data_IF_591301663615
#
_entry.id   IF_591301663615
#
_cell.length_a   1.000
_cell.length_b   1.000
_cell.length_c   1.000
_cell.angle_alpha   90.00
_cell.angle_beta   90.00
_cell.angle_gamma   90.00
#
_symmetry.space_group_name_H-M   'P 1'
#
loop_
_entity.id
_entity.type
_entity.pdbx_description
1 polymer ?
#
# COMPACT_ATOMS: atom_id res chain seq x y z
N UNK A 1 17.69 -19.47 -3.65
CA UNK A 1 16.60 -20.36 -4.31
C UNK A 1 15.15 -19.64 -4.57
N UNK A 2 15.14 -19.69 -2.65
CA UNK A 2 13.93 -19.03 -2.75
C UNK A 2 13.42 -17.77 -2.54
N UNK A 3 13.72 -16.67 -2.91
CA UNK A 3 13.52 -15.36 -3.06
C UNK A 3 12.98 -15.52 -5.03
N UNK A 4 13.37 -16.57 -5.80
CA UNK A 4 12.83 -16.03 -6.92
C UNK A 4 11.23 -16.61 -7.55
N UNK A 5 11.31 -17.54 -6.40
CA UNK A 5 9.91 -18.58 -5.90
C UNK A 5 9.02 -17.67 -5.72
N UNK A 6 9.09 -16.26 -4.96
CA UNK A 6 7.60 -15.41 -4.52
C UNK A 6 7.99 -14.22 -5.27
N UNK A 7 9.28 -13.60 -6.20
CA UNK A 7 9.11 -12.89 -6.91
C UNK A 7 8.36 -12.78 -8.29
N UNK A 8 8.48 -13.98 -8.49
CA UNK A 8 7.31 -14.46 -9.66
C UNK A 8 5.69 -14.69 -9.47
N UNK A 9 4.93 -14.49 -8.21
CA UNK A 9 3.96 -14.59 -7.49
C UNK A 9 3.41 -12.74 -7.18
N UNK A 10 2.31 -12.76 -6.89
CA UNK A 10 1.51 -11.53 -6.38
C UNK A 10 2.03 -11.21 -5.07
N UNK A 11 2.60 -11.87 -4.16
CA UNK A 11 3.02 -11.74 -2.83
C UNK A 11 3.96 -10.50 -2.35
N UNK A 12 5.02 -10.10 -3.60
CA UNK A 12 5.21 -8.73 -3.48
C UNK A 12 4.68 -7.70 -3.33
N UNK A 13 3.54 -7.75 -4.31
CA UNK A 13 2.63 -6.57 -4.89
C UNK A 13 1.98 -6.85 -3.83
N UNK A 14 0.98 -7.68 -3.12
CA UNK A 14 0.57 -7.51 -1.89
C UNK A 14 1.22 -6.79 -0.78
N UNK A 15 2.15 -7.20 -0.77
CA UNK A 15 2.62 -6.53 0.62
C UNK A 15 3.36 -5.16 0.80
N UNK A 16 3.57 -4.49 -0.41
CA UNK A 16 3.87 -3.46 -0.41
C UNK A 16 1.76 -2.66 -0.40
N UNK A 17 1.08 -2.72 -0.68
CA UNK A 17 -0.33 -2.66 -0.52
C UNK A 17 -0.63 -2.38 1.16
N UNK A 18 -0.08 -3.83 1.38
CA UNK A 18 0.12 -3.84 2.85
C UNK A 18 0.50 -3.12 4.20
N UNK A 19 1.94 -2.52 3.45
CA UNK A 19 2.67 -1.71 4.08
C UNK A 19 2.12 -0.02 3.80
N UNK A 20 1.67 -0.31 2.64
CA UNK A 20 1.32 1.59 2.37
C UNK A 20 0.33 1.67 3.15
N UNK A 21 -0.57 0.76 3.18
CA UNK A 21 -1.74 0.87 3.96
C UNK A 21 -1.92 1.49 5.50
N UNK A 22 -0.63 0.41 6.12
CA UNK A 22 -0.51 0.16 7.53
C UNK A 22 0.24 1.65 7.65
N UNK A 23 1.28 2.51 6.97
CA UNK A 23 1.90 3.69 6.86
C UNK A 23 0.69 4.78 6.95
N UNK A 24 -0.33 4.61 6.09
CA UNK A 24 -1.29 5.63 5.61
C UNK A 24 -2.09 5.78 7.17
N UNK A 25 -2.85 4.45 7.88
CA UNK A 25 -3.29 4.43 9.05
C UNK A 25 -2.49 4.94 10.21
N UNK A 26 -1.25 5.41 10.14
CA UNK A 26 -0.92 5.87 11.26
C UNK A 26 -0.70 7.31 10.63
N UNK A 27 -0.69 7.53 9.66
CA UNK A 27 -0.34 8.90 9.34
C UNK A 27 -2.63 9.74 9.59
N UNK A 28 -3.64 8.87 9.32
CA UNK A 28 -4.73 9.23 9.74
C UNK A 28 -5.26 9.09 11.28
N UNK A 29 -4.72 8.19 12.01
CA UNK A 29 -4.90 8.60 13.40
C UNK A 29 -4.40 9.71 14.05
N UNK A 30 -2.82 9.86 13.15
CA UNK A 30 -2.39 10.86 13.85
C UNK A 30 -2.90 12.33 13.65
N UNK A 31 -3.60 12.65 12.43
CA UNK A 31 -4.68 13.50 12.65
C UNK A 31 -5.74 13.32 13.26
N UNK A 32 -5.99 12.28 13.46
CA UNK A 32 -7.39 12.48 14.77
C UNK A 32 -7.04 12.40 15.99
N UNK A 33 -5.94 12.25 16.52
CA UNK A 33 -5.30 12.86 17.39
C UNK A 33 -5.10 13.77 17.62
N UNK A 34 -5.08 14.30 16.57
CA UNK A 34 -4.43 16.39 16.84
C UNK A 34 -5.31 17.22 15.73
N UNK A 35 -6.54 16.38 16.22
CA UNK A 35 -7.73 17.21 15.16
C UNK A 35 -8.55 18.53 16.11
N UNK A 36 -7.96 18.81 17.39
CA UNK A 36 -8.36 20.32 18.15
C UNK A 36 -7.26 20.82 18.56
N UNK A 37 -5.51 19.97 18.01
CA UNK A 37 -4.41 21.25 18.14
C UNK A 37 -4.26 22.05 17.31
N UNK A 38 -4.51 23.19 18.41
CA UNK A 38 -4.32 24.74 17.44
C UNK A 38 -3.20 24.86 16.49
N UNK A 39 -3.07 25.03 15.02
CA UNK A 39 -2.72 25.29 13.92
C UNK A 39 -2.01 24.00 13.89
N UNK A 40 -2.31 22.74 13.83
CA UNK A 40 -2.03 21.57 13.67
C UNK A 40 -2.76 21.42 11.79
N UNK A 41 -1.89 20.69 10.96
CA UNK A 41 -2.66 20.77 9.56
C UNK A 41 -3.19 18.80 9.22
N UNK A 42 -3.87 18.51 8.89
CA UNK A 42 -3.58 16.96 8.69
C UNK A 42 -2.90 16.77 7.10
N UNK A 43 -2.32 15.46 7.56
CA UNK A 43 -1.16 15.25 6.29
C UNK A 43 -2.25 13.53 5.89
N UNK A 44 -1.14 13.50 4.11
CA UNK A 44 -2.24 11.71 4.24
C UNK A 44 -1.30 11.57 3.54
N UNK A 45 -1.16 10.38 2.74
CA UNK A 45 -0.35 9.77 1.87
C UNK A 45 -1.29 9.46 0.22
N UNK A 46 -0.71 9.75 -0.72
CA UNK A 46 -1.63 10.10 -1.56
C UNK A 46 -2.02 8.77 -1.97
N UNK A 47 -2.63 8.22 -2.43
CA UNK A 47 -3.52 6.66 -2.81
C UNK A 47 -3.22 6.78 -4.20
N UNK A 48 -3.30 7.34 -5.16
CA UNK A 48 -3.28 8.13 -6.82
C UNK A 48 -1.55 7.77 -7.06
N UNK A 49 -1.00 8.40 -6.04
CA UNK A 49 0.41 8.29 -6.56
C UNK A 49 1.09 6.78 -6.51
N UNK A 50 0.74 6.33 -5.54
CA UNK A 50 0.80 5.01 -4.99
C UNK A 50 0.37 4.32 -5.95
N UNK A 51 -1.10 4.13 -6.18
CA UNK A 51 -1.39 2.84 -7.83
C UNK A 51 -0.81 3.94 -8.73
N UNK A 52 -0.51 5.03 -9.14
CA UNK A 52 0.18 5.02 -10.34
C UNK A 52 1.89 4.25 -10.17
N UNK A 53 2.28 4.23 -9.37
CA UNK A 53 4.28 3.64 -8.82
C UNK A 53 3.49 2.12 -8.36
N UNK A 54 2.70 1.71 -7.96
CA UNK A 54 2.67 0.37 -8.56
C UNK A 54 2.37 -0.33 -9.86
N UNK A 55 1.51 0.43 -10.57
CA UNK A 55 0.90 -0.03 -11.49
C UNK A 55 2.35 -0.17 -12.62
N UNK A 56 2.98 1.18 -12.61
CA UNK A 56 4.85 1.05 -13.34
C UNK A 56 5.03 0.01 -12.91
N UNK A 57 5.21 -0.67 -11.86
CA UNK A 57 5.85 -1.62 -11.12
C UNK A 57 5.49 -2.68 -11.99
N UNK A 58 4.28 -3.31 -11.78
CA UNK A 58 3.95 -4.22 -12.49
C UNK A 58 3.39 -4.32 -13.77
N UNK A 59 3.86 -3.40 -14.55
CA UNK A 59 3.96 -3.23 -16.38
C UNK A 59 5.19 -3.54 -16.16
N UNK A 60 6.81 -2.59 -15.72
CA UNK A 60 7.76 -3.28 -15.79
C UNK A 60 8.23 -4.75 -15.17
N UNK A 61 7.39 -5.49 -14.41
CA UNK A 61 7.85 -6.98 -14.08
C UNK A 61 7.10 -7.78 -15.52
N UNK A 62 6.25 -6.63 -16.36
CA UNK A 62 5.44 -7.52 -17.31
C UNK A 62 6.69 -7.58 -18.86
N UNK A 63 6.95 -6.83 -18.57
CA UNK A 63 8.18 -6.34 -19.64
C UNK A 63 9.27 -7.52 -20.13
N UNK A 64 9.27 -8.34 -21.35
CA UNK A 64 10.50 -9.58 -21.06
C UNK A 64 11.55 -8.35 -21.37
N UNK A 65 12.23 -8.66 -20.48
CA UNK A 65 14.10 -8.04 -20.23
C UNK A 65 14.96 -8.92 -20.87
N UNK A 66 15.37 -9.17 -22.07
CA UNK A 66 16.28 -9.87 -22.39
C UNK A 66 17.46 -10.29 -22.32
N UNK A 67 17.54 -9.68 -21.00
CA UNK A 67 19.01 -9.74 -20.41
C UNK A 67 18.88 -9.57 -18.81
N UNK A 68 17.83 -9.87 -18.10
CA UNK A 68 17.76 -9.30 -16.48
C UNK A 68 17.50 -11.04 -15.94
N UNK A 69 18.62 -11.16 -14.86
CA UNK A 69 18.97 -12.22 -14.26
C UNK A 69 17.61 -12.11 -12.92
N UNK A 70 17.60 -13.47 -12.81
CA UNK A 70 16.38 -12.87 -11.48
C UNK A 70 16.21 -13.14 -10.57
N UNK A 71 17.80 -12.63 -10.03
CA UNK A 71 18.27 -11.42 -8.94
C UNK A 71 17.38 -9.76 -8.80
N UNK A 72 17.67 -9.72 -10.22
CA UNK A 72 17.90 -7.88 -10.58
C UNK A 72 16.30 -7.22 -10.42
N UNK A 73 15.22 -8.11 -9.97
CA UNK A 73 14.18 -7.27 -10.16
C UNK A 73 13.42 -7.51 -8.52
N UNK A 74 14.21 -7.82 -7.35
CA UNK A 74 14.44 -7.61 -6.08
C UNK A 74 14.94 -6.61 -5.71
N UNK A 75 15.52 -5.62 -6.65
CA UNK A 75 15.72 -3.97 -6.43
C UNK A 75 15.36 -3.02 -6.71
N UNK A 76 13.78 -3.08 -7.88
CA UNK A 76 12.69 -2.68 -7.83
C UNK A 76 11.76 -2.31 -6.95
N UNK A 77 11.48 -3.25 -5.92
CA UNK A 77 10.86 -3.29 -5.02
C UNK A 77 10.90 -2.42 -3.97
N UNK A 78 12.22 -2.17 -3.72
CA UNK A 78 12.56 -1.39 -2.13
C UNK A 78 12.22 -0.04 -2.60
N UNK A 79 12.31 0.47 -3.72
CA UNK A 79 12.30 1.85 -4.17
C UNK A 79 10.53 2.28 -3.96
N UNK A 80 9.74 1.86 -3.75
CA UNK A 80 8.50 1.52 -3.48
C UNK A 80 8.23 1.99 -2.05
N UNK A 81 9.39 2.62 -1.34
CA UNK A 81 9.01 3.09 0.09
C UNK A 81 7.96 4.18 0.35
N UNK A 82 6.81 4.38 1.07
CA UNK A 82 5.68 5.61 0.88
C UNK A 82 6.55 6.70 1.18
N UNK A 83 6.51 7.24 -0.08
CA UNK A 83 6.83 9.19 0.11
C UNK A 83 5.91 9.36 0.50
N UNK A 84 5.88 10.57 1.60
CA UNK A 84 4.78 10.68 1.79
C UNK A 84 4.20 12.42 0.97
N UNK A 85 3.29 12.12 0.38
CA UNK A 85 2.82 12.77 -0.55
C UNK A 85 2.70 14.66 -0.14
N UNK A 86 3.51 15.17 -0.76
CA UNK A 86 3.93 16.76 -0.92
C UNK A 86 2.80 17.36 -0.93
N UNK A 87 1.80 16.80 -1.00
CA UNK A 87 0.04 17.98 -1.14
C UNK A 87 -1.26 16.49 -1.09
N UNK A 88 -1.43 16.23 0.08
CA UNK A 88 -2.81 15.93 -0.17
C UNK A 88 -3.29 17.03 -0.32
N UNK A 89 -4.47 16.93 -1.61
CA UNK A 89 -5.57 18.41 -1.86
C UNK A 89 -5.98 18.01 -0.29
N UNK A 90 -5.26 19.03 0.43
CA UNK A 90 -6.82 19.90 1.98
C UNK A 90 -7.52 20.44 0.87
N UNK A 91 -8.69 19.55 0.79
CA UNK A 91 -9.98 20.62 0.58
C UNK A 91 -10.01 21.03 1.93
N UNK A 92 -9.40 22.46 1.53
CA UNK A 92 -9.62 24.08 2.72
C UNK A 92 -10.95 23.64 2.59
N UNK A 93 -11.71 23.00 3.12
CA UNK A 93 -12.95 23.48 4.00
C UNK A 93 -12.92 24.79 4.91
N UNK A 94 -13.58 26.01 4.69
CA UNK A 94 -13.31 27.13 5.06
C UNK A 94 -14.70 27.01 6.51
N UNK A 95 -15.05 25.94 6.56
CA UNK A 95 -16.00 25.95 7.45
C UNK A 95 -15.57 24.72 8.43
N UNK A 96 -15.08 24.93 10.00
CA UNK A 96 -13.85 24.85 10.40
C UNK A 96 -13.44 23.42 11.12
N UNK A 97 -14.64 22.62 11.23
CA UNK A 97 -14.22 21.52 12.50
C UNK A 97 -15.26 20.16 12.19
N UNK A 98 -16.38 20.61 12.16
CA UNK A 98 -17.44 19.44 12.39
C UNK A 98 -17.43 18.14 11.56
N UNK A 99 -17.13 18.12 10.38
CA UNK A 99 -17.23 17.22 9.13
C UNK A 99 -15.74 16.61 9.31
N UNK A 100 -14.52 17.54 9.73
CA UNK A 100 -12.98 16.58 9.71
C UNK A 100 -12.55 15.23 10.08
N UNK A 101 -14.04 15.23 11.55
CA UNK A 101 -13.80 13.97 11.40
C UNK A 101 -14.25 12.96 10.84
N UNK A 102 -15.64 13.06 10.54
CA UNK A 102 -16.19 12.09 9.80
C UNK A 102 -15.66 11.95 8.58
N UNK A 103 -15.08 12.77 8.10
CA UNK A 103 -13.95 12.15 6.99
C UNK A 103 -13.10 11.72 7.25
N UNK A 104 -12.29 12.04 8.38
CA UNK A 104 -10.97 11.25 8.31
C UNK A 104 -11.61 9.97 9.10
N UNK A 105 -12.30 9.30 10.10
CA UNK A 105 -13.07 8.46 10.23
C UNK A 105 -13.34 7.45 8.65
N UNK A 106 -13.89 8.38 8.33
CA UNK A 106 -14.28 7.77 6.31
C UNK A 106 -12.96 6.99 6.02
N UNK A 107 -12.05 7.88 5.92
CA UNK A 107 -10.72 7.69 5.00
C UNK A 107 -9.80 6.75 5.78
N UNK A 108 -10.39 6.67 7.25
CA UNK A 108 -9.52 4.99 8.27
C UNK A 108 -10.33 4.12 7.56
N UNK A 109 -11.84 3.81 7.65
CA UNK A 109 -12.10 3.25 7.13
C UNK A 109 -11.82 2.19 5.72
N UNK A 110 -11.96 3.31 4.91
CA UNK A 110 -11.30 2.83 3.54
C UNK A 110 -10.37 2.06 3.27
N UNK A 111 -9.16 2.91 3.70
CA UNK A 111 -8.24 1.95 4.31
C UNK A 111 -8.24 1.03 4.88
N UNK A 112 -8.61 0.54 5.80
CA UNK A 112 -8.69 -0.55 6.71
C UNK A 112 -9.40 -1.77 5.79
N UNK A 113 -10.27 -1.40 4.86
CA UNK A 113 -10.82 -2.47 4.14
C UNK A 113 -9.76 -2.78 2.78
N UNK A 114 -9.15 -1.74 2.40
CA UNK A 114 -8.08 -2.04 1.59
C UNK A 114 -7.11 -2.67 2.31
N UNK A 115 -6.35 -2.82 3.31
CA UNK A 115 -5.40 -3.37 4.26
C UNK A 115 -6.07 -4.94 4.36
N UNK A 116 -7.13 -5.22 4.73
CA UNK A 116 -7.47 -6.52 4.81
C UNK A 116 -8.14 -7.39 4.20
N UNK A 117 -8.75 -6.50 2.88
CA UNK A 117 -8.56 -7.11 1.50
C UNK A 117 -7.34 -7.95 0.98
N UNK A 118 -5.99 -6.88 1.36
CA UNK A 118 -5.29 -7.31 0.56
C UNK A 118 -4.31 -8.85 1.32
N UNK A 119 -4.81 -8.21 3.10
CA UNK A 119 -3.85 -9.86 3.52
C UNK A 119 -4.75 -10.85 3.35
N UNK A 120 -6.04 -10.70 3.55
CA UNK A 120 -7.04 -11.94 2.72
C UNK A 120 -6.41 -12.51 1.49
N UNK A 121 -6.17 -11.92 0.33
CA UNK A 121 -5.49 -12.13 -0.98
C UNK A 121 -4.46 -12.80 -0.98
N UNK A 122 -3.44 -12.40 0.11
CA UNK A 122 -1.87 -12.18 0.45
C UNK A 122 -1.97 -13.91 1.33
N UNK A 123 -2.99 -14.11 2.24
CA UNK A 123 -3.37 -15.55 2.90
C UNK A 123 -3.60 -16.48 1.58
N UNK A 124 -4.50 -16.69 1.21
CA UNK A 124 -5.10 -17.61 -0.18
C UNK A 124 -4.13 -17.70 -0.99
N UNK A 125 -3.13 -16.77 -1.61
CA UNK A 125 -1.65 -16.97 -2.11
C UNK A 125 -0.91 -17.66 -1.58
N UNK A 126 -0.62 -17.69 -0.14
CA UNK A 126 0.07 -18.92 0.39
C UNK A 126 -0.17 -19.96 0.90
N UNK A 127 -1.75 -20.25 0.93
CA UNK A 127 -2.30 -21.58 0.70
C UNK A 127 -2.65 -22.38 -0.15
N UNK A 128 -2.45 -21.64 -1.50
CA UNK A 128 -2.25 -22.09 -2.45
C UNK A 128 -0.75 -22.35 -3.14
N UNK A 129 0.26 -21.86 -2.57
CA UNK A 129 1.91 -22.18 -2.66
C UNK A 129 2.10 -23.15 -1.54
N UNK A 130 1.37 -23.64 -0.47
CA UNK A 130 1.37 -24.38 0.49
C UNK A 130 0.60 -26.07 -0.07
N UNK A 131 -0.19 -25.70 -0.62
CA UNK A 131 -0.75 -26.86 -1.55
C UNK A 131 0.06 -27.65 -2.57
N UNK A 132 0.54 -26.46 -3.37
CA UNK A 132 1.40 -27.12 -4.56
C UNK A 132 2.91 -27.75 -4.28
N UNK A 133 3.32 -27.38 -2.60
CA UNK A 133 4.60 -27.93 -2.50
C UNK A 133 4.46 -28.99 -1.83
N UNK A 134 2.94 -29.33 -1.23
CA UNK A 134 2.74 -30.45 -0.07
C UNK A 134 2.22 -31.78 -1.01
N UNK A 135 1.44 -31.52 -2.36
CA UNK A 135 1.84 -32.16 -2.73
C UNK A 135 0.34 -33.15 -2.24
N UNK A 136 -0.52 -32.67 -1.83
CA UNK A 136 -1.75 -32.87 -1.62
C UNK A 136 -2.97 -32.99 -2.25
N UNK A 137 -3.28 -34.06 -3.13
CA UNK A 137 -4.92 -34.33 -3.68
C UNK A 137 -5.31 -34.56 -2.78
#
# INVERSE_FOLDING_TARGET
MLPGLFQSTTIPILEQVVQFSQARHTVLAGNLANLHTPGYQARDLSVEEFQTRLQRAIEARHQPSSAASPGDFAASWTDMAAEAAENPKSILFHDQSENAVELQVTEMVKNQLQHNLALAILGSQFRLLQTAISERV
#
